data_IF_738924234636
#
_entry.id   IF_738924234636
#
_cell.length_a   1.000
_cell.length_b   1.000
_cell.length_c   1.000
_cell.angle_alpha   90.00
_cell.angle_beta   90.00
_cell.angle_gamma   90.00
#
_symmetry.space_group_name_H-M   'P 1'
#
loop_
_entity.id
_entity.type
_entity.pdbx_description
1 polymer ?
#
# COMPACT_ATOMS: atom_id res chain seq x y z
N UNK A 1 2.31 -17.44 -6.28
CA UNK A 1 2.32 -17.06 -4.86
C UNK A 1 3.98 -16.04 -4.92
N UNK A 2 5.15 -16.28 -5.17
CA UNK A 2 6.32 -15.64 -5.19
C UNK A 2 6.20 -14.34 -5.84
N UNK A 3 5.62 -13.57 -6.10
CA UNK A 3 5.80 -12.47 -7.30
C UNK A 3 4.93 -11.27 -6.03
N UNK A 4 3.86 -12.02 -5.49
CA UNK A 4 2.62 -11.59 -4.63
C UNK A 4 3.72 -11.35 -3.16
N UNK A 5 4.21 -12.07 -2.65
CA UNK A 5 5.09 -11.94 -1.75
C UNK A 5 6.39 -10.95 -1.59
N UNK A 6 7.04 -11.02 -2.73
CA UNK A 6 8.52 -10.28 -3.40
C UNK A 6 7.25 -9.06 -3.44
N UNK A 7 6.55 -8.58 -4.03
CA UNK A 7 5.58 -7.30 -3.89
C UNK A 7 5.49 -6.84 -3.01
N UNK A 8 4.56 -7.26 -2.27
CA UNK A 8 4.12 -7.04 -0.80
C UNK A 8 4.91 -6.82 0.21
N UNK A 9 6.50 -7.75 0.54
CA UNK A 9 7.48 -7.59 1.05
C UNK A 9 8.02 -6.36 0.74
N UNK A 10 8.27 -5.86 -0.07
CA UNK A 10 9.03 -4.19 -0.70
C UNK A 10 8.16 -3.35 -0.30
N UNK A 11 6.74 -3.50 -0.32
CA UNK A 11 6.25 -2.51 -0.15
C UNK A 11 5.78 -1.99 1.54
N UNK A 12 6.01 -2.75 2.22
CA UNK A 12 5.42 -3.00 3.82
C UNK A 12 6.45 -2.68 4.34
N UNK A 13 8.32 -2.92 3.75
CA UNK A 13 9.62 -3.04 4.43
C UNK A 13 9.16 -4.58 4.97
N UNK A 14 9.53 -5.50 4.13
CA UNK A 14 9.01 -6.89 4.69
C UNK A 14 7.94 -6.88 6.29
N UNK A 15 7.03 -6.52 5.55
CA UNK A 15 5.73 -7.22 6.36
C UNK A 15 5.55 -6.23 7.94
N UNK A 16 7.13 -5.31 7.72
CA UNK A 16 6.62 -4.60 9.21
C UNK A 16 6.00 -3.16 9.11
N UNK A 17 5.75 -2.79 8.23
CA UNK A 17 4.73 -1.43 8.29
C UNK A 17 3.30 -1.41 7.56
N UNK A 18 2.24 -0.69 8.21
CA UNK A 18 1.12 -1.40 7.99
C UNK A 18 0.07 -0.36 8.07
N UNK A 19 0.96 0.66 8.46
CA UNK A 19 0.06 2.55 7.89
C UNK A 19 1.61 3.20 7.36
N UNK A 20 0.75 4.38 6.84
CA UNK A 20 2.03 5.01 6.15
C UNK A 20 2.35 6.17 7.09
N UNK A 21 3.35 6.45 6.92
CA UNK A 21 4.00 7.31 8.07
C UNK A 21 3.87 8.94 7.33
N UNK A 22 3.36 9.61 8.28
CA UNK A 22 2.77 10.70 7.84
C UNK A 22 3.54 12.01 8.80
N UNK A 23 4.62 11.90 9.37
CA UNK A 23 5.31 12.53 10.31
C UNK A 23 6.52 13.40 9.79
N UNK A 24 6.15 14.34 8.56
CA UNK A 24 7.26 15.11 7.83
C UNK A 24 7.08 16.70 8.39
N UNK A 25 8.43 16.92 8.20
CA UNK A 25 9.06 18.23 8.57
C UNK A 25 8.35 19.11 7.33
N UNK A 26 8.27 20.51 7.50
CA UNK A 26 8.25 21.38 6.61
C UNK A 26 8.72 21.30 5.25
N UNK A 27 10.25 20.94 5.58
CA UNK A 27 11.12 20.99 4.01
C UNK A 27 10.55 19.80 3.49
N UNK A 28 10.47 18.51 4.14
CA UNK A 28 9.94 17.12 3.24
C UNK A 28 8.81 17.20 2.93
N UNK A 29 7.38 17.95 3.60
CA UNK A 29 6.01 18.20 2.71
C UNK A 29 6.41 19.21 1.16
N UNK A 30 7.01 20.35 2.01
CA UNK A 30 7.37 21.08 0.53
C UNK A 30 8.27 20.34 -0.79
N UNK A 31 8.74 19.04 -0.40
CA UNK A 31 9.78 18.29 -1.40
C UNK A 31 8.39 17.22 -2.30
N UNK A 32 7.82 16.62 -1.13
CA UNK A 32 7.00 15.48 -1.80
C UNK A 32 5.50 16.02 -2.10
N UNK A 33 5.00 16.81 -1.57
CA UNK A 33 3.77 17.19 -1.78
C UNK A 33 3.64 18.38 -2.19
N UNK A 34 3.98 18.77 -3.48
CA UNK A 34 4.62 20.34 -3.64
C UNK A 34 3.31 20.45 -3.94
N UNK A 35 2.35 20.25 -4.57
CA UNK A 35 1.53 20.31 -5.16
C UNK A 35 0.23 21.07 -4.26
N UNK A 36 0.79 20.31 -2.47
CA UNK A 36 -0.34 21.27 -1.65
C UNK A 36 0.38 21.91 -0.72
N UNK A 37 1.73 22.09 -1.08
CA UNK A 37 2.97 22.87 0.40
C UNK A 37 3.88 23.17 -0.98
N UNK A 38 3.69 24.34 -1.81
CA UNK A 38 4.92 24.98 -2.57
C UNK A 38 5.57 25.45 -2.59
N UNK A 39 5.92 25.97 -0.97
CA UNK A 39 6.82 26.34 -0.12
C UNK A 39 6.67 25.90 1.47
N UNK A 40 8.35 25.92 2.01
CA UNK A 40 7.98 25.46 3.25
C UNK A 40 7.61 25.88 4.04
N UNK A 41 7.44 27.52 4.08
CA UNK A 41 6.15 28.50 4.62
C UNK A 41 4.68 27.78 4.64
N UNK A 42 4.27 27.61 3.53
CA UNK A 42 3.05 27.45 3.60
C UNK A 42 2.96 25.72 4.62
N UNK A 43 3.96 25.10 4.41
CA UNK A 43 3.78 23.64 5.14
C UNK A 43 3.79 23.76 6.46
N UNK A 44 5.00 25.02 6.83
CA UNK A 44 5.14 24.91 8.66
C UNK A 44 3.80 24.92 9.39
N UNK A 45 2.62 25.37 9.40
CA UNK A 45 1.35 25.09 9.89
C UNK A 45 1.16 23.22 9.91
N UNK A 46 1.54 22.79 9.12
CA UNK A 46 1.43 21.10 8.63
C UNK A 46 2.51 20.48 9.37
N UNK A 47 3.47 20.99 9.52
CA UNK A 47 4.87 20.15 10.10
C UNK A 47 4.81 19.36 10.93
N UNK A 48 4.66 17.93 11.40
CA UNK A 48 4.55 17.13 12.51
C UNK A 48 3.22 16.98 12.83
N UNK A 49 2.52 17.04 11.95
CA UNK A 49 1.08 17.07 12.18
C UNK A 49 0.03 15.66 11.38
N UNK A 50 0.42 14.73 11.70
CA UNK A 50 -0.03 13.37 10.55
C UNK A 50 -1.49 13.80 10.18
N UNK A 51 -2.04 14.07 10.87
CA UNK A 51 -3.99 14.51 10.87
C UNK A 51 -4.41 15.05 9.96
N UNK A 52 -3.52 16.45 10.05
CA UNK A 52 -3.64 17.85 9.66
C UNK A 52 -3.00 17.54 7.87
N UNK A 53 -1.88 16.93 8.00
CA UNK A 53 -0.70 16.34 6.59
C UNK A 53 -2.19 15.58 5.71
N UNK A 54 -2.72 14.62 6.23
CA UNK A 54 -3.80 13.98 5.27
C UNK A 54 -4.88 14.47 4.95
N UNK A 55 -5.64 15.32 5.85
CA UNK A 55 -6.73 15.82 5.87
C UNK A 55 -6.38 16.88 4.77
N UNK A 56 -5.45 17.38 4.15
CA UNK A 56 -5.18 19.07 3.59
C UNK A 56 -4.43 17.64 1.82
N UNK A 57 -3.64 16.35 2.06
CA UNK A 57 -3.43 15.88 1.03
C UNK A 57 -4.71 14.93 0.00
N UNK A 58 -4.96 14.11 1.47
CA UNK A 58 -6.25 13.53 0.53
C UNK A 58 -7.64 13.99 0.59
N UNK A 59 -8.05 14.73 0.99
CA UNK A 59 -9.21 15.84 1.58
C UNK A 59 -10.47 16.19 0.07
N UNK A 60 -11.47 16.08 -0.36
CA UNK A 60 -11.79 16.12 -1.70
C UNK A 60 -11.39 15.34 -2.41
N UNK A 61 -10.80 13.69 -2.81
CA UNK A 61 -10.09 13.02 -3.30
C UNK A 61 -10.91 11.67 -3.04
N UNK A 62 -10.55 10.80 -4.05
CA UNK A 62 -11.07 9.17 -3.85
C UNK A 62 -11.94 8.89 -2.78
N UNK A 63 -13.21 10.11 -3.16
CA UNK A 63 -14.62 10.05 -1.89
C UNK A 63 -14.32 10.56 -0.73
N UNK A 64 -13.32 10.56 -0.42
CA UNK A 64 -13.39 11.69 0.81
C UNK A 64 -14.12 12.87 1.12
N UNK A 65 -14.62 13.89 2.24
CA UNK A 65 -14.83 14.79 2.15
C UNK A 65 -13.75 15.83 2.42
N UNK A 66 -14.05 17.09 2.30
CA UNK A 66 -12.77 17.72 2.16
C UNK A 66 -11.92 17.88 3.28
N UNK A 67 -10.81 18.77 3.70
CA UNK A 67 -9.84 19.21 4.48
C UNK A 67 -10.51 18.74 6.01
N UNK A 68 -11.52 19.75 6.08
CA UNK A 68 -12.41 20.05 7.51
C UNK A 68 -12.96 18.17 7.64
N UNK A 69 -13.29 17.94 7.12
CA UNK A 69 -14.13 16.70 7.36
C UNK A 69 -13.38 15.58 8.15
N UNK A 70 -11.89 15.54 8.10
CA UNK A 70 -11.38 14.80 8.44
C UNK A 70 -11.08 12.98 8.00
N UNK A 71 -12.08 13.04 7.20
CA UNK A 71 -11.84 11.83 5.83
C UNK A 71 -10.37 11.53 5.71
N UNK A 72 -9.57 12.53 5.44
CA UNK A 72 -8.23 12.43 4.72
C UNK A 72 -7.89 11.54 6.14
N UNK A 73 -7.21 11.39 7.51
CA UNK A 73 -6.80 10.97 8.17
C UNK A 73 -7.54 9.90 8.59
N UNK A 74 -9.10 10.30 8.49
CA UNK A 74 -9.78 8.49 8.95
C UNK A 74 -9.42 7.48 7.76
N UNK A 75 -9.29 8.07 6.34
CA UNK A 75 -8.83 6.87 5.57
C UNK A 75 -7.96 7.12 4.65
N UNK A 76 -6.54 7.16 5.60
CA UNK A 76 -5.12 6.74 5.22
C UNK A 76 -4.75 6.12 4.79
N UNK A 77 -3.33 6.05 4.33
CA UNK A 77 -2.84 4.46 4.00
C UNK A 77 -2.83 3.89 4.76
N UNK A 78 -3.38 2.28 5.19
CA UNK A 78 -2.87 1.34 6.26
C UNK A 78 -2.85 0.21 4.58
N UNK A 79 -2.90 -1.46 5.42
CA UNK A 79 -2.39 -2.53 4.73
C UNK A 79 -0.79 -3.03 4.42
N UNK A 80 -0.90 -3.92 3.43
CA UNK A 80 0.67 -4.23 3.28
C UNK A 80 0.76 -3.62 1.68
N UNK A 81 -0.28 -3.65 1.44
CA UNK A 81 -0.54 -2.65 -0.04
C UNK A 81 -1.27 -1.48 0.30
N UNK A 82 -0.89 -0.03 0.48
CA UNK A 82 -1.14 0.71 1.41
C UNK A 82 -3.09 0.89 0.51
N UNK A 83 -3.89 0.82 1.38
CA UNK A 83 -4.98 1.32 0.52
C UNK A 83 -5.62 2.43 1.35
N UNK A 84 -5.79 3.28 0.24
CA UNK A 84 -6.08 4.57 0.46
C UNK A 84 -7.40 5.53 0.06
N UNK A 85 -7.89 6.13 1.02
CA UNK A 85 -9.48 6.71 0.54
C UNK A 85 -10.77 5.68 0.79
N UNK A 86 -11.65 6.63 0.95
CA UNK A 86 -13.00 6.00 1.16
C UNK A 86 -13.18 5.25 0.31
N UNK A 87 -13.38 5.53 -0.97
CA UNK A 87 -13.77 4.74 -1.72
C UNK A 87 -13.28 3.58 -2.00
N UNK A 88 -11.90 2.96 -1.77
CA UNK A 88 -11.20 1.96 -1.97
C UNK A 88 -11.34 1.03 -0.72
N UNK A 89 -11.53 1.80 0.75
CA UNK A 89 -12.47 1.28 1.85
C UNK A 89 -13.38 0.86 1.62
N UNK A 90 -14.53 1.23 1.03
CA UNK A 90 -15.95 0.84 0.87
C UNK A 90 -15.53 -0.40 -0.24
N UNK A 91 -15.27 -0.14 -1.29
CA UNK A 91 -14.84 -1.38 -2.66
C UNK A 91 -14.14 -2.19 -2.14
N UNK A 92 -13.00 -2.32 -0.93
CA UNK A 92 -12.33 -3.62 -0.36
C UNK A 92 -13.55 -4.08 0.58
N UNK A 93 -13.96 -3.55 1.60
CA UNK A 93 -14.92 -3.82 2.41
C UNK A 93 -15.91 -4.51 2.04
N UNK A 94 -16.68 -4.43 0.57
CA UNK A 94 -17.36 -5.28 0.28
C UNK A 94 -17.23 -6.07 0.00
N UNK A 95 -16.11 -6.39 -1.26
CA UNK A 95 -15.26 -7.60 -1.63
C UNK A 95 -15.21 -8.91 -0.36
N UNK A 96 -14.67 -7.84 0.84
CA UNK A 96 -13.80 -9.02 2.11
C UNK A 96 -15.32 -9.79 2.72
N UNK A 97 -16.63 -8.47 2.54
CA UNK A 97 -17.71 -8.59 3.26
C UNK A 97 -17.61 -8.32 4.80
N UNK A 98 -16.76 -7.10 4.68
CA UNK A 98 -16.38 -6.09 6.20
C UNK A 98 -16.70 -4.54 6.09
N UNK A 99 -17.63 -4.17 6.99
CA UNK A 99 -17.53 -2.80 6.72
C UNK A 99 -16.16 -1.84 7.48
N UNK A 100 -15.31 -1.44 6.29
CA UNK A 100 -13.81 -0.99 6.60
C UNK A 100 -13.87 0.35 6.65
N UNK A 101 -15.37 0.68 6.27
CA UNK A 101 -15.82 2.04 6.97
C UNK A 101 -16.39 2.28 7.98
N UNK A 102 -16.93 1.53 8.94
CA UNK A 102 -16.96 1.65 10.14
C UNK A 102 -16.01 1.51 11.15
N UNK A 103 -14.79 0.34 10.82
CA UNK A 103 -13.13 0.42 11.30
C UNK A 103 -12.29 0.23 10.54
N UNK A 104 -12.15 1.39 9.93
CA UNK A 104 -11.09 1.69 8.96
C UNK A 104 -9.73 1.39 9.42
N UNK A 105 -9.28 1.26 11.13
CA UNK A 105 -7.80 0.55 11.87
C UNK A 105 -7.61 -0.54 11.40
N UNK A 106 -8.60 -1.67 11.53
CA UNK A 106 -8.75 -2.82 10.84
C UNK A 106 -7.36 -3.47 9.53
N UNK A 107 -7.85 -2.46 8.83
CA UNK A 107 -7.10 -2.40 7.70
C UNK A 107 -5.41 -2.88 8.16
N UNK A 108 -4.85 -1.47 8.84
CA UNK A 108 -3.79 -1.90 9.92
C UNK A 108 -3.42 -3.50 10.20
N UNK A 109 -4.02 -4.22 10.43
CA UNK A 109 -3.96 -5.62 11.50
C UNK A 109 -4.70 -6.60 10.80
N UNK A 110 -3.73 -7.92 10.70
CA UNK A 110 -4.01 -9.17 10.29
C UNK A 110 -5.38 -9.88 10.83
N UNK A 111 -6.00 -10.66 10.34
CA UNK A 111 -5.52 -10.59 8.46
C UNK A 111 -6.43 -9.79 7.70
N UNK A 112 -6.71 -8.59 7.89
CA UNK A 112 -7.11 -7.51 6.94
C UNK A 112 -6.02 -7.04 6.17
N UNK A 113 -4.98 -6.68 6.68
CA UNK A 113 -3.97 -6.56 6.14
C UNK A 113 -3.30 -6.86 4.72
N UNK A 114 -3.28 -8.23 4.67
CA UNK A 114 -3.07 -9.11 4.17
C UNK A 114 -4.07 -9.52 2.65
N UNK A 115 -5.51 -9.12 3.28
CA UNK A 115 -6.43 -9.63 2.30
C UNK A 115 -7.25 -8.45 1.70
N UNK A 116 -6.83 -7.34 2.32
CA UNK A 116 -6.72 -5.67 1.39
C UNK A 116 -5.42 -5.77 0.07
N UNK A 117 -4.37 -6.43 0.63
CA UNK A 117 -3.31 -6.80 -0.52
C UNK A 117 -4.21 -7.54 -2.00
N UNK A 118 -4.72 -8.74 -1.04
CA UNK A 118 -5.16 -9.83 -2.13
C UNK A 118 -6.59 -8.98 -3.24
N UNK A 119 -7.36 -8.17 -2.46
CA UNK A 119 -8.09 -7.54 -2.79
C UNK A 119 -7.63 -6.33 -3.90
N UNK A 120 -7.13 -6.07 -3.67
CA UNK A 120 -5.56 -4.99 -4.62
C UNK A 120 -5.42 -5.63 -5.61
N UNK A 121 -4.53 -6.66 -5.35
CA UNK A 121 -3.71 -7.53 -6.47
C UNK A 121 -5.20 -7.90 -7.37
N UNK A 122 -5.96 -8.78 -7.19
CA UNK A 122 -7.00 -9.53 -7.95
C UNK A 122 -7.69 -8.16 -8.92
N UNK A 123 -8.29 -7.07 -8.03
CA UNK A 123 -9.00 -6.23 -9.03
C UNK A 123 -7.92 -5.62 -9.75
N UNK A 124 -6.50 -5.52 -9.62
CA UNK A 124 -5.77 -5.09 -10.92
C UNK A 124 -5.39 -6.22 -11.85
N UNK A 125 -5.71 -7.46 -12.10
CA UNK A 125 -5.28 -8.92 -12.53
C UNK A 125 -4.06 -8.92 -12.09
N UNK A 126 -3.29 -8.66 -11.20
CA UNK A 126 -1.84 -8.47 -11.22
C UNK A 126 -1.26 -10.19 -11.87
N UNK A 127 -2.04 -11.27 -11.76
CA UNK A 127 -1.54 -12.54 -11.88
C UNK A 127 -1.24 -12.55 -13.44
N UNK A 128 -1.95 -12.29 -14.07
CA UNK A 128 -2.13 -12.22 -15.82
C UNK A 128 -0.49 -12.14 -16.16
N UNK A 129 0.55 -11.05 -15.37
CA UNK A 129 1.63 -10.58 -15.33
C UNK A 129 2.48 -11.36 -14.18
N UNK A 130 1.89 -11.73 -13.08
CA UNK A 130 3.18 -12.94 -11.92
C UNK A 130 3.49 -14.35 -12.59
N UNK A 131 2.59 -14.89 -13.26
CA UNK A 131 2.15 -15.97 -13.84
C UNK A 131 3.25 -16.33 -14.75
N UNK A 132 3.85 -14.92 -15.64
CA UNK A 132 5.03 -14.51 -16.64
C UNK A 132 5.85 -14.68 -15.75
N UNK A 133 6.34 -14.40 -14.76
CA UNK A 133 7.25 -13.79 -14.03
C UNK A 133 7.38 -12.43 -14.10
N UNK A 134 6.75 -12.05 -14.91
CA UNK A 134 7.07 -10.37 -15.39
C UNK A 134 7.10 -9.15 -13.80
N UNK A 135 8.41 -9.20 -13.23
CA UNK A 135 8.65 -8.43 -12.42
C UNK A 135 8.24 -6.73 -12.54
N UNK A 136 8.91 -6.63 -14.15
CA UNK A 136 8.63 -5.08 -14.46
C UNK A 136 7.44 -4.25 -14.54
N UNK A 137 6.43 -5.11 -14.84
CA UNK A 137 5.28 -4.60 -15.29
C UNK A 137 4.58 -4.97 -13.84
N UNK A 138 4.27 -5.99 -12.89
CA UNK A 138 4.03 -5.93 -11.45
C UNK A 138 4.20 -4.56 -10.79
N UNK A 139 5.32 -4.48 -11.27
CA UNK A 139 6.06 -3.05 -10.26
C UNK A 139 5.24 -1.89 -10.72
N UNK A 140 5.20 -1.40 -12.08
CA UNK A 140 4.61 -0.53 -12.69
C UNK A 140 3.06 -0.89 -12.62
N UNK A 141 2.60 -1.67 -12.42
CA UNK A 141 1.19 -1.54 -11.80
C UNK A 141 0.57 -1.25 -10.58
N UNK A 142 2.14 -1.56 -9.47
CA UNK A 142 1.61 -1.16 -7.74
C UNK A 142 2.06 -0.06 -8.01
N UNK A 143 3.08 0.51 -8.02
CA UNK A 143 3.54 2.07 -7.52
C UNK A 143 3.78 3.22 -8.81
N UNK A 144 3.27 2.57 -9.99
CA UNK A 144 3.12 3.88 -11.17
C UNK A 144 4.78 3.65 -12.13
N UNK A 145 5.84 3.18 -11.27
CA UNK A 145 7.37 3.67 -11.64
C UNK A 145 8.05 2.43 -11.61
N UNK A 146 9.06 2.26 -11.69
CA UNK A 146 10.30 1.25 -11.25
C UNK A 146 11.60 1.40 -9.75
N UNK A 147 10.72 2.60 -9.02
CA UNK A 147 11.36 2.28 -8.53
C UNK A 147 11.06 0.91 -7.14
N UNK A 148 12.82 0.24 -6.72
CA UNK A 148 12.95 0.03 -5.87
C UNK A 148 12.77 -1.91 -6.98
N UNK A 149 12.70 -1.95 -8.02
CA UNK A 149 12.67 -3.42 -9.13
C UNK A 149 13.67 -3.99 -8.99
N UNK A 150 15.10 -3.54 -8.59
CA UNK A 150 16.21 -4.98 -8.23
C UNK A 150 16.02 -5.29 -7.13
N UNK A 151 15.80 -4.42 -6.13
CA UNK A 151 15.23 -5.14 -4.92
C UNK A 151 14.40 -6.25 -4.84
N UNK A 152 13.00 -5.77 -5.70
CA UNK A 152 11.83 -6.87 -5.89
C UNK A 152 12.04 -7.92 -6.74
N UNK A 153 12.99 -7.99 -7.83
CA UNK A 153 13.78 -8.96 -8.74
C UNK A 153 14.23 -9.79 -7.25
N UNK A 154 15.31 -9.43 -6.47
CA UNK A 154 16.33 -10.22 -5.55
C UNK A 154 14.78 -10.97 -4.89
N UNK A 155 14.03 -10.28 -4.49
CA UNK A 155 13.21 -10.94 -3.03
C UNK A 155 12.08 -12.06 -4.14
N UNK A 156 11.67 -11.60 -5.87
CA UNK A 156 10.23 -12.80 -6.43
C UNK A 156 11.92 -13.97 -6.13
N UNK A 157 12.98 -13.83 -7.41
CA UNK A 157 14.29 -15.05 -7.48
C UNK A 157 14.44 -16.04 -5.70
N UNK A 158 14.61 -15.25 -5.00
CA UNK A 158 14.91 -15.90 -3.69
C UNK A 158 13.64 -16.66 -3.13
N UNK A 159 12.49 -16.20 -2.89
CA UNK A 159 11.64 -16.55 -2.83
C UNK A 159 10.95 -17.76 -3.37
N UNK A 160 11.03 -17.71 -5.03
CA UNK A 160 10.71 -18.47 -5.77
C UNK A 160 11.38 -19.83 -5.81
N UNK A 161 12.77 -19.87 -5.41
CA UNK A 161 13.57 -20.54 -4.71
C UNK A 161 12.87 -21.39 -3.36
N UNK A 162 12.83 -21.17 -2.27
CA UNK A 162 12.32 -21.48 -1.36
C UNK A 162 11.16 -21.99 -1.29
N UNK A 163 10.06 -21.45 -2.32
CA UNK A 163 9.11 -22.38 -2.54
C UNK A 163 9.43 -23.54 -3.60
N UNK A 164 10.10 -23.78 -4.53
CA UNK A 164 10.29 -24.82 -4.98
C UNK A 164 11.20 -25.86 -4.14
N UNK A 165 12.13 -25.50 -3.69
CA UNK A 165 12.53 -26.65 -2.57
C UNK A 165 11.37 -27.01 -1.81
N UNK A 166 10.79 -25.91 -1.02
CA UNK A 166 9.53 -26.87 -0.07
C UNK A 166 8.92 -27.89 -0.90
N UNK A 167 8.09 -27.69 -1.97
CA UNK A 167 7.42 -28.72 -3.09
C UNK A 167 8.22 -29.75 -3.36
N UNK A 168 9.56 -29.58 -3.99
CA UNK A 168 10.35 -30.48 -4.08
C UNK A 168 10.46 -31.94 -2.40
N UNK A 169 10.74 -31.20 -1.49
CA UNK A 169 10.83 -31.75 -0.59
C UNK A 169 9.41 -32.33 -0.10
N UNK A 170 8.66 -32.45 -0.50
CA UNK A 170 6.95 -32.59 -0.23
C UNK A 170 6.50 -33.58 -1.23
N UNK A 171 7.37 -33.42 -2.48
CA UNK A 171 7.08 -34.67 -3.63
C UNK A 171 7.70 -35.59 -3.45
N UNK A 172 8.77 -36.03 -2.41
CA UNK A 172 9.74 -36.85 -2.54
C UNK A 172 9.43 -37.41 -1.21
N UNK A 173 8.54 -37.14 -0.11
CA UNK A 173 8.26 -38.01 1.07
C UNK A 173 6.56 -38.69 0.74
N UNK A 174 6.06 -38.64 -0.69
CA UNK A 174 4.78 -39.04 -0.94
C UNK A 174 5.06 -40.40 -1.68
#
# INVERSE_FOLDING_TARGET
MAMFLAQTGHESGNFAATEENLNYSAKGLSGIFKKYFPSEADATPYARKPEKIANKVYGGRMGNGNEASGEGYKYRGRGIIQLTGKDNYRNCGKALGMDLLADPDSVAKNPVAVLSAGWFWDTRKLNTWADKGDVLTVTKKINGGTIGLEDRKKHYEHILEVLNSIFEEESEAE
#
